data_IF_264260045266
#
_entry.id   IF_264260045266
#
_cell.length_a   1.000
_cell.length_b   1.000
_cell.length_c   1.000
_cell.angle_alpha   90.00
_cell.angle_beta   90.00
_cell.angle_gamma   90.00
#
_symmetry.space_group_name_H-M   'P 1'
#
loop_
_entity.id
_entity.type
_entity.pdbx_description
1 polymer ?
#
# COMPACT_ATOMS: atom_id res chain seq x y z
N UNK A 1 1.49 15.33 2.04
CA UNK A 1 1.49 13.59 1.61
C UNK A 1 -0.12 13.27 2.34
N UNK A 2 -0.88 12.64 1.06
CA UNK A 2 -1.85 11.92 0.94
C UNK A 2 -1.83 10.00 0.40
N UNK A 3 -2.61 9.60 1.34
CA UNK A 3 -3.14 8.12 0.73
C UNK A 3 -4.49 7.51 1.33
N UNK A 4 -4.68 7.37 -0.17
CA UNK A 4 -5.74 6.33 -0.17
C UNK A 4 -5.57 4.78 -0.43
N UNK A 5 -6.73 3.92 -0.17
CA UNK A 5 -6.26 2.52 -0.68
C UNK A 5 -7.84 2.07 -0.50
N UNK A 6 -7.86 0.76 -0.99
CA UNK A 6 -9.04 -0.20 -0.68
C UNK A 6 -8.03 -1.98 -0.54
N UNK A 7 -8.09 -2.68 0.71
CA UNK A 7 -8.06 -3.89 1.19
C UNK A 7 -8.88 -4.89 1.21
N UNK A 8 -9.26 -5.92 0.08
CA UNK A 8 -10.24 -7.13 0.48
C UNK A 8 -9.79 -8.35 0.99
N UNK A 9 -10.26 -8.66 1.59
CA UNK A 9 -10.18 -9.99 2.17
C UNK A 9 -10.92 -10.70 1.98
N UNK A 10 -10.56 -11.88 1.60
CA UNK A 10 -11.23 -13.79 1.39
C UNK A 10 -10.44 -14.70 2.16
N UNK A 11 -11.34 -15.89 2.49
CA UNK A 11 -10.56 -16.75 2.81
C UNK A 11 -9.49 -17.59 2.58
N UNK A 12 -8.76 -17.05 0.77
CA UNK A 12 -7.88 -18.08 0.52
C UNK A 12 -6.89 -16.62 -0.78
N UNK A 13 -7.32 -15.61 -0.64
CA UNK A 13 -6.43 -14.78 -1.14
C UNK A 13 -6.69 -13.06 -0.35
N UNK A 14 -6.07 -12.23 -0.58
CA UNK A 14 -5.62 -10.97 -0.32
C UNK A 14 -5.29 -9.78 -1.19
N UNK A 15 -6.24 -8.54 -1.40
CA UNK A 15 -6.31 -7.79 -2.31
C UNK A 15 -6.08 -6.23 -1.53
N UNK A 16 -4.44 -5.66 -2.33
CA UNK A 16 -4.61 -4.20 -2.08
C UNK A 16 -4.55 -3.52 -3.11
N UNK A 17 -4.86 -2.25 -3.00
CA UNK A 17 -4.46 -1.13 -3.75
C UNK A 17 -4.72 -0.06 -3.21
N UNK A 18 -3.67 0.52 -3.45
CA UNK A 18 -2.71 1.55 -2.93
C UNK A 18 -2.50 3.34 -3.94
N UNK A 19 -3.30 4.18 -3.55
CA UNK A 19 -2.62 5.40 -4.44
C UNK A 19 -2.34 6.71 -3.22
N UNK A 20 -1.11 6.83 -3.65
CA UNK A 20 -0.10 7.47 -2.85
C UNK A 20 0.11 8.56 -3.69
N UNK A 21 0.09 10.24 -2.68
CA UNK A 21 0.36 11.43 -3.01
C UNK A 21 1.54 12.32 -2.38
N UNK A 22 2.85 12.46 -2.50
CA UNK A 22 3.90 12.60 -1.90
C UNK A 22 4.25 13.81 -2.30
N UNK A 23 4.84 14.08 -0.81
CA UNK A 23 5.65 16.14 -1.49
C UNK A 23 6.74 15.70 -2.47
N UNK A 24 6.85 16.09 -3.58
CA UNK A 24 8.32 16.07 -4.16
C UNK A 24 9.41 16.95 -3.82
N UNK A 25 11.20 16.19 -4.15
CA UNK A 25 11.49 17.04 -3.71
C UNK A 25 12.43 18.46 -4.12
N UNK A 26 11.23 18.97 -4.85
CA UNK A 26 11.93 19.67 -6.00
C UNK A 26 10.49 21.59 -6.19
N UNK A 27 11.04 21.68 -4.90
CA UNK A 27 9.77 22.72 -4.69
C UNK A 27 8.17 22.85 -4.35
N UNK A 28 7.82 24.13 -4.32
CA UNK A 28 5.89 24.13 -4.18
C UNK A 28 5.57 23.45 -5.47
N UNK A 29 4.59 23.04 -5.00
CA UNK A 29 3.28 22.36 -6.12
C UNK A 29 4.24 21.21 -6.89
N UNK A 30 5.02 20.69 -6.22
CA UNK A 30 5.88 18.96 -7.23
C UNK A 30 5.34 17.99 -6.24
N UNK A 31 4.47 16.98 -6.98
CA UNK A 31 3.84 15.68 -6.27
C UNK A 31 4.12 14.78 -6.45
N UNK A 32 4.65 13.64 -5.92
CA UNK A 32 5.22 12.16 -6.48
C UNK A 32 3.23 11.98 -6.43
N UNK A 33 3.01 11.12 -7.15
CA UNK A 33 1.68 10.34 -7.19
C UNK A 33 2.69 8.58 -7.54
N UNK A 34 2.00 8.05 -6.51
CA UNK A 34 2.88 6.46 -6.85
C UNK A 34 1.09 5.79 -6.72
N UNK A 35 0.85 4.81 -7.21
CA UNK A 35 0.03 3.57 -7.23
C UNK A 35 0.39 2.30 -7.44
N UNK A 36 0.24 1.52 -6.05
CA UNK A 36 0.53 0.44 -5.96
C UNK A 36 -0.61 -1.01 -6.04
N UNK A 37 -0.91 -2.40 -6.37
CA UNK A 37 -1.57 -3.05 -6.42
C UNK A 37 -0.89 -3.87 -5.65
N UNK A 38 -1.19 -5.00 -4.94
CA UNK A 38 -0.83 -6.22 -4.41
C UNK A 38 -1.73 -7.63 -4.05
N UNK A 39 -1.70 -8.39 -4.86
CA UNK A 39 -2.18 -9.77 -4.85
C UNK A 39 -1.47 -10.57 -3.97
N UNK A 40 -2.05 -11.41 -2.37
CA UNK A 40 -1.53 -12.27 -1.32
C UNK A 40 -2.23 -13.23 -1.70
N UNK A 41 -1.29 -14.34 -1.43
CA UNK A 41 -2.18 -16.00 -1.54
C UNK A 41 -1.84 -16.01 -0.24
N UNK A 42 -2.41 -16.44 1.06
CA UNK A 42 -1.76 -17.19 2.22
C UNK A 42 -1.72 -18.36 2.00
N UNK A 43 -0.45 -18.91 2.89
CA UNK A 43 -0.10 -20.62 2.57
C UNK A 43 0.85 -20.58 0.88
N UNK A 44 0.58 -20.22 0.23
CA UNK A 44 1.80 -20.27 -1.14
C UNK A 44 2.83 -19.05 -0.54
N UNK A 45 2.85 -18.43 -0.25
CA UNK A 45 3.89 -17.61 -0.14
C UNK A 45 3.50 -15.76 -0.67
N UNK A 46 3.05 -15.15 0.31
CA UNK A 46 2.99 -13.74 0.14
C UNK A 46 4.33 -13.17 -0.33
N UNK A 47 4.27 -12.76 -1.39
CA UNK A 47 5.34 -11.52 -1.69
C UNK A 47 5.40 -10.52 -0.69
N UNK A 48 6.05 -10.54 0.54
CA UNK A 48 6.34 -9.24 1.37
C UNK A 48 6.59 -7.74 -0.03
N UNK A 49 5.42 -7.47 -0.26
CA UNK A 49 5.70 -6.79 -1.35
C UNK A 49 6.20 -5.03 -0.69
N UNK A 50 6.34 -4.32 -1.31
CA UNK A 50 7.26 -3.16 -1.40
C UNK A 50 5.81 -2.44 -0.69
N UNK A 51 4.60 -2.60 -1.38
CA UNK A 51 2.88 -1.60 -1.29
C UNK A 51 3.22 -2.09 0.31
N UNK A 52 3.33 -2.96 0.54
CA UNK A 52 2.90 -3.10 2.39
C UNK A 52 3.58 -2.26 3.19
N UNK A 53 4.89 -2.27 2.95
CA UNK A 53 6.00 -1.44 3.36
C UNK A 53 5.89 0.17 3.44
N UNK A 54 5.20 0.35 2.19
CA UNK A 54 5.28 2.17 2.15
C UNK A 54 3.64 2.40 2.13
N UNK A 55 2.55 1.62 2.77
CA UNK A 55 1.37 2.16 3.35
C UNK A 55 1.90 2.37 4.61
N UNK A 56 2.11 1.18 5.82
CA UNK A 56 2.66 1.40 6.89
C UNK A 56 3.77 2.69 7.02
N UNK A 57 4.61 3.02 6.22
CA UNK A 57 5.27 4.47 5.96
C UNK A 57 4.37 5.33 6.15
N UNK A 58 3.56 5.59 5.24
CA UNK A 58 2.64 6.75 4.93
C UNK A 58 1.55 6.99 5.74
N UNK A 59 0.66 5.70 6.71
CA UNK A 59 -0.46 5.99 7.43
C UNK A 59 0.36 5.28 8.83
N UNK A 60 0.45 6.02 9.65
CA UNK A 60 0.78 6.01 11.24
C UNK A 60 -0.74 5.13 12.11
N UNK A 61 -0.05 3.83 12.35
CA UNK A 61 -0.77 2.80 13.11
C UNK A 61 -1.30 2.19 12.35
N UNK A 62 -1.24 1.63 10.87
CA UNK A 62 -1.54 1.11 10.14
C UNK A 62 -1.77 -0.49 10.27
N UNK A 63 -1.81 -1.25 11.11
CA UNK A 63 -2.12 -2.65 11.08
C UNK A 63 -2.83 -3.65 10.18
N UNK A 64 -2.52 -3.75 9.20
CA UNK A 64 -3.33 -4.82 8.45
C UNK A 64 -2.98 -6.12 8.59
N UNK A 65 -3.40 -7.04 8.57
CA UNK A 65 -3.42 -8.50 8.75
C UNK A 65 -4.29 -9.28 7.84
N UNK A 66 -3.49 -9.08 6.43
CA UNK A 66 -3.91 -9.85 5.32
C UNK A 66 -2.92 -11.46 5.04
N UNK A 67 -2.91 -12.11 6.58
CA UNK A 67 -1.76 -13.54 5.70
C UNK A 67 -2.74 -14.52 5.79
#
# INVERSE_FOLDING_TARGET
>A
KQTIGIAYESCCWSLRLAHFKEDGSEGLGNYNYSTGFELVFPGLGSTATPLKNHIEGNIPYYQANLR
#
